data_IF_182858471211
#
_entry.id   IF_182858471211
#
_cell.length_a   1.000
_cell.length_b   1.000
_cell.length_c   1.000
_cell.angle_alpha   90.00
_cell.angle_beta   90.00
_cell.angle_gamma   90.00
#
_symmetry.space_group_name_H-M   'P 1'
#
loop_
_entity.id
_entity.type
_entity.pdbx_description
1 polymer ?
#
# COMPACT_ATOMS: atom_id res chain seq x y z
N UNK A 1 -20.81 7.40 -52.24
CA UNK A 1 -19.53 7.90 -51.96
C UNK A 1 -19.46 6.34 -49.92
N UNK A 2 -20.33 6.09 -49.76
CA UNK A 2 -20.18 5.21 -48.76
C UNK A 2 -19.65 3.85 -49.33
N UNK A 3 -20.04 3.22 -50.55
CA UNK A 3 -20.02 2.34 -51.01
C UNK A 3 -18.84 2.06 -51.45
N UNK A 4 -17.85 2.92 -51.68
CA UNK A 4 -16.84 2.61 -52.12
C UNK A 4 -15.29 2.55 -50.80
N UNK A 5 -16.16 2.88 -49.14
CA UNK A 5 -15.57 2.55 -48.25
C UNK A 5 -16.21 0.97 -48.06
N UNK A 6 -17.46 0.39 -48.12
CA UNK A 6 -17.88 -0.86 -47.54
C UNK A 6 -16.87 -1.68 -48.41
N UNK A 7 -16.67 -1.54 -49.99
CA UNK A 7 -15.84 -2.40 -50.54
C UNK A 7 -14.11 -2.43 -49.96
N UNK A 8 -13.72 -1.73 -49.60
CA UNK A 8 -12.42 -1.95 -49.31
C UNK A 8 -12.05 -2.51 -47.53
N UNK A 9 -13.03 -2.88 -46.86
CA UNK A 9 -13.16 -3.65 -45.73
C UNK A 9 -13.20 -4.78 -46.09
N UNK A 10 -12.16 -5.95 -45.54
CA UNK A 10 -12.62 -7.12 -45.74
C UNK A 10 -13.71 -8.29 -45.55
N UNK A 11 -14.08 -8.92 -46.08
CA UNK A 11 -15.70 -9.61 -46.05
C UNK A 11 -15.86 -10.10 -44.40
N UNK A 12 -14.36 -10.46 -44.00
CA UNK A 12 -14.64 -10.72 -42.27
C UNK A 12 -15.12 -9.90 -41.44
N UNK A 13 -14.87 -8.45 -41.60
CA UNK A 13 -15.27 -7.26 -40.54
C UNK A 13 -16.91 -7.05 -40.98
N UNK A 14 -17.73 -7.80 -42.54
CA UNK A 14 -18.85 -7.39 -42.72
C UNK A 14 -19.90 -8.29 -42.20
N UNK A 15 -19.31 -9.59 -41.25
CA UNK A 15 -20.67 -10.58 -41.00
C UNK A 15 -21.09 -9.90 -39.75
N UNK A 16 -22.45 -9.88 -39.68
CA UNK A 16 -22.67 -9.45 -38.50
C UNK A 16 -22.50 -10.30 -37.18
N UNK A 17 -21.76 -11.78 -37.43
CA UNK A 17 -21.10 -12.24 -36.13
C UNK A 17 -20.13 -12.13 -35.89
N UNK A 18 -19.20 -11.29 -36.90
CA UNK A 18 -18.24 -10.50 -36.26
C UNK A 18 -18.57 -9.27 -35.38
N UNK A 19 -19.66 -8.44 -35.87
CA UNK A 19 -19.58 -7.07 -35.66
C UNK A 19 -19.89 -7.38 -33.88
N UNK A 20 -20.83 -8.43 -33.94
CA UNK A 20 -21.76 -8.96 -32.51
C UNK A 20 -20.63 -9.46 -31.82
N UNK A 21 -19.42 -10.26 -31.76
CA UNK A 21 -18.19 -10.32 -31.47
C UNK A 21 -17.10 -9.77 -30.53
N UNK A 22 -17.17 -8.54 -32.01
CA UNK A 22 -16.09 -7.70 -31.43
C UNK A 22 -17.01 -6.69 -30.42
N UNK A 23 -18.22 -6.62 -30.99
CA UNK A 23 -19.10 -5.64 -29.62
C UNK A 23 -19.04 -6.17 -28.19
N UNK A 24 -19.56 -7.49 -28.49
CA UNK A 24 -19.34 -8.50 -27.11
C UNK A 24 -18.14 -8.36 -26.33
N UNK A 25 -16.78 -8.54 -27.23
CA UNK A 25 -15.37 -8.39 -26.75
C UNK A 25 -14.94 -7.06 -25.98
N UNK A 26 -15.57 -6.32 -26.97
CA UNK A 26 -15.15 -4.37 -25.76
C UNK A 26 -16.41 -4.22 -24.91
N UNK A 27 -17.24 -4.74 -25.11
CA UNK A 27 -17.92 -4.78 -24.21
C UNK A 27 -17.67 -5.31 -22.62
N UNK A 28 -16.82 -6.75 -22.79
CA UNK A 28 -16.61 -7.83 -21.87
C UNK A 28 -15.01 -7.12 -21.33
N UNK A 29 -14.60 -6.37 -22.06
CA UNK A 29 -13.26 -5.50 -22.25
C UNK A 29 -13.15 -4.15 -21.10
N UNK A 30 -14.45 -3.20 -21.66
CA UNK A 30 -14.60 -1.93 -21.08
C UNK A 30 -15.61 -2.11 -19.75
N UNK A 31 -16.19 -2.73 -20.10
CA UNK A 31 -17.51 -2.55 -19.16
C UNK A 31 -17.74 -3.55 -18.20
N UNK A 32 -17.22 -4.36 -18.60
CA UNK A 32 -17.62 -5.78 -17.01
C UNK A 32 -16.39 -5.17 -15.58
N UNK A 33 -16.56 -5.65 -14.63
CA UNK A 33 -16.31 -5.56 -13.43
C UNK A 33 -14.91 -6.08 -13.23
N UNK A 34 -14.03 -6.81 -14.10
CA UNK A 34 -12.78 -7.02 -14.83
C UNK A 34 -11.69 -5.37 -15.66
N UNK A 35 -12.45 -4.42 -15.07
CA UNK A 35 -11.88 -3.13 -15.89
C UNK A 35 -10.23 -3.12 -15.12
N UNK A 36 -9.30 -2.50 -16.01
CA UNK A 36 -7.44 -2.45 -16.18
C UNK A 36 -7.50 -1.64 -15.27
N UNK A 37 -8.63 -0.31 -14.88
CA UNK A 37 -8.90 0.59 -13.93
C UNK A 37 -8.72 -0.29 -12.25
N UNK A 38 -9.72 -1.21 -12.47
CA UNK A 38 -10.15 -1.51 -11.14
C UNK A 38 -8.68 -2.46 -10.72
N UNK A 39 -7.93 -3.28 -11.65
CA UNK A 39 -6.93 -4.41 -11.73
C UNK A 39 -5.05 -3.44 -11.06
N UNK A 40 -5.38 -2.02 -11.63
CA UNK A 40 -4.38 -1.40 -11.50
C UNK A 40 -4.49 -0.52 -9.93
N UNK A 41 -5.52 -0.02 -9.34
CA UNK A 41 -5.93 0.36 -8.33
C UNK A 41 -5.51 -0.73 -7.09
N UNK A 42 -6.06 -2.19 -7.24
CA UNK A 42 -6.11 -3.57 -6.61
C UNK A 42 -4.66 -3.78 -6.21
N UNK A 43 -3.39 -3.69 -7.44
CA UNK A 43 -2.41 -3.64 -7.44
C UNK A 43 -1.88 -2.74 -6.17
N UNK A 44 -2.09 -1.18 -6.83
CA UNK A 44 -1.39 -0.45 -5.66
C UNK A 44 -1.74 -0.72 -4.39
N UNK A 45 -3.14 -0.67 -3.58
CA UNK A 45 -3.67 -1.42 -2.79
C UNK A 45 -2.97 -2.52 -2.09
N UNK A 46 -2.40 -3.23 -2.76
CA UNK A 46 -1.65 -4.63 -2.35
C UNK A 46 -0.32 -4.18 -2.13
N UNK A 47 0.33 -3.32 -2.95
CA UNK A 47 1.50 -2.33 -2.35
C UNK A 47 1.86 -2.22 -1.06
N UNK A 48 0.77 -1.26 -1.08
CA UNK A 48 0.71 -0.18 0.43
C UNK A 48 0.36 -1.46 1.25
N UNK A 49 -0.34 -2.14 1.31
CA UNK A 49 -0.56 -3.07 2.46
C UNK A 49 0.34 -3.74 2.67
N UNK A 50 1.36 -4.49 1.82
CA UNK A 50 2.53 -5.17 1.75
C UNK A 50 3.89 -4.01 2.60
N UNK A 51 3.43 -2.61 2.15
CA UNK A 51 4.54 -1.81 3.07
C UNK A 51 4.38 -1.92 4.26
N UNK A 52 2.83 -1.61 4.44
CA UNK A 52 2.58 -1.18 5.86
C UNK A 52 2.68 -2.58 7.09
N UNK A 53 2.82 -4.00 6.26
CA UNK A 53 3.17 -5.02 7.11
C UNK A 53 4.55 -4.83 7.23
N UNK A 54 5.47 -4.89 6.41
CA UNK A 54 6.87 -4.68 6.63
C UNK A 54 7.18 -3.80 7.52
N UNK A 55 6.53 -2.75 7.28
CA UNK A 55 7.13 -1.43 8.90
C UNK A 55 6.49 -2.27 10.05
N UNK A 56 5.32 -3.10 10.02
CA UNK A 56 5.22 -3.35 11.29
C UNK A 56 5.49 -4.41 11.74
N UNK A 57 6.33 -5.77 10.94
CA UNK A 57 6.74 -6.34 11.40
C UNK A 57 8.32 -6.11 12.32
N UNK A 58 9.12 -4.79 11.39
CA UNK A 58 10.42 -4.14 11.81
C UNK A 58 9.75 -3.56 13.20
N UNK A 59 8.63 -2.89 13.52
CA UNK A 59 8.45 -2.56 14.34
C UNK A 59 7.73 -3.15 15.51
N UNK A 60 7.53 -4.63 15.76
CA UNK A 60 7.63 -5.73 16.57
C UNK A 60 9.25 -6.33 16.87
N UNK A 61 9.57 -6.34 16.07
CA UNK A 61 11.21 -7.12 16.42
C UNK A 61 12.02 -5.63 17.52
N UNK A 62 11.72 -4.84 16.91
CA UNK A 62 12.22 -3.11 17.56
C UNK A 62 11.73 -3.71 19.11
N UNK A 63 10.31 -3.79 19.16
CA UNK A 63 9.71 -3.54 20.53
C UNK A 63 10.22 -4.90 21.37
N UNK A 64 10.30 -6.19 20.28
CA UNK A 64 10.57 -7.80 21.37
C UNK A 64 11.71 -6.82 21.83
N UNK A 65 12.92 -6.16 21.65
CA UNK A 65 14.52 -6.09 21.74
C UNK A 65 14.18 -4.72 23.08
N UNK A 66 13.64 -4.07 22.42
CA UNK A 66 13.57 -3.13 23.62
C UNK A 66 12.84 -3.22 24.57
N UNK A 67 11.95 -4.34 25.16
CA UNK A 67 11.37 -5.16 26.40
C UNK A 67 12.53 -6.32 26.29
N UNK A 68 12.96 -6.87 26.02
CA UNK A 68 13.97 -7.85 26.69
C UNK A 68 15.04 -7.22 27.36
N UNK A 69 15.44 -6.44 26.78
CA UNK A 69 16.36 -4.61 27.33
C UNK A 69 16.15 -4.61 28.58
N UNK A 70 15.02 -3.66 28.67
CA UNK A 70 13.74 -3.10 29.82
C UNK A 70 13.81 -4.13 30.65
N UNK A 71 13.84 -5.59 30.81
CA UNK A 71 13.18 -6.76 31.88
C UNK A 71 14.82 -7.27 31.75
N UNK A 72 15.83 -7.22 31.52
CA UNK A 72 16.92 -7.85 32.05
C UNK A 72 17.75 -7.13 32.33
N UNK A 73 18.01 -5.83 31.93
CA UNK A 73 19.08 -4.79 32.32
C UNK A 73 18.35 -3.99 33.67
N UNK A 74 18.41 -3.61 34.37
CA UNK A 74 17.82 -1.98 35.10
C UNK A 74 18.91 -1.28 35.18
N UNK A 75 20.23 -0.99 34.76
CA UNK A 75 20.79 0.36 34.38
C UNK A 75 20.51 0.49 33.08
N UNK A 76 20.16 0.01 32.06
CA UNK A 76 19.33 0.65 30.49
C UNK A 76 17.85 0.93 30.61
N UNK A 77 17.23 0.06 31.90
CA UNK A 77 15.52 0.39 32.13
C UNK A 77 15.55 2.01 32.81
N UNK A 78 16.71 2.18 33.76
CA UNK A 78 16.87 3.65 34.41
C UNK A 78 17.23 4.72 33.17
N UNK A 79 18.09 4.41 32.35
CA UNK A 79 18.69 5.03 31.38
C UNK A 79 17.40 5.27 30.23
N UNK A 80 16.85 4.50 29.71
CA UNK A 80 15.81 4.61 28.85
C UNK A 80 14.76 5.66 29.64
N UNK A 81 14.07 5.19 30.85
CA UNK A 81 13.21 6.13 31.91
C UNK A 81 13.78 7.18 31.67
N UNK A 82 15.48 7.48 32.11
CA UNK A 82 15.56 9.33 32.49
C UNK A 82 15.45 9.88 31.24
N UNK A 83 16.17 8.82 29.74
CA UNK A 83 16.25 10.19 28.72
C UNK A 83 15.04 9.99 27.48
N UNK A 84 14.03 9.20 27.44
CA UNK A 84 13.10 8.63 26.86
C UNK A 84 11.76 9.27 27.30
N UNK A 85 11.50 9.07 28.69
CA UNK A 85 10.09 9.36 28.73
C UNK A 85 10.29 10.71 30.34
N UNK A 86 12.20 10.66 30.82
CA UNK A 86 12.25 12.10 31.56
C UNK A 86 11.96 11.64 33.19
N UNK A 87 11.64 10.78 33.47
CA UNK A 87 11.50 9.96 34.70
C UNK A 87 12.42 10.31 36.05
N UNK A 88 11.82 10.84 37.35
CA UNK A 88 12.48 11.24 38.49
C UNK A 88 12.53 10.58 39.38
N UNK A 89 13.31 10.14 40.13
CA UNK A 89 12.90 9.65 41.66
C UNK A 89 12.66 10.97 42.41
N UNK A 90 11.97 9.97 43.36
CA UNK A 90 11.60 10.94 44.83
C UNK A 90 12.37 11.77 44.92
N UNK A 91 12.26 12.98 45.06
CA UNK A 91 13.53 14.33 45.60
C UNK A 91 14.06 14.77 44.45
N UNK A 92 14.34 14.38 43.39
CA UNK A 92 14.85 14.77 42.07
C UNK A 92 14.32 15.92 41.63
N UNK A 93 14.86 16.81 41.16
CA UNK A 93 14.67 17.69 40.30
C UNK A 93 14.98 17.99 38.76
N UNK A 94 14.54 17.52 37.40
CA UNK A 94 14.96 17.57 35.77
C UNK A 94 14.43 19.10 35.42
N UNK A 95 15.44 19.72 34.90
CA UNK A 95 15.72 20.91 34.12
C UNK A 95 15.88 20.69 32.58
N UNK A 96 15.14 21.03 31.82
CA UNK A 96 14.90 20.84 29.89
C UNK A 96 15.31 22.15 29.66
N UNK A 97 16.48 22.01 29.07
CA UNK A 97 17.21 23.66 28.84
C UNK A 97 16.59 23.38 26.75
N UNK A 98 15.64 24.64 26.72
CA UNK A 98 15.47 25.04 25.43
C UNK A 98 15.81 25.93 24.82
N UNK A 99 16.09 25.89 24.21
CA UNK A 99 17.25 27.07 23.53
C UNK A 99 16.00 27.78 22.66
N UNK A 100 16.14 29.28 23.04
CA UNK A 100 14.96 30.24 22.13
C UNK A 100 15.44 30.45 20.63
#
# INVERSE_FOLDING_TARGET
MINKVFNRIPPFFRSFYFLAIFFFLVWMLFFDSNDIITQSRLSGKLSELKQARSFYEEKIIEVKNDREALLNDKNLLEKIAREKYFMKKSGEEIFVLVEE
#
